data_IF_354329187717
#
_entry.id   IF_354329187717
#
_cell.length_a   1.000
_cell.length_b   1.000
_cell.length_c   1.000
_cell.angle_alpha   90.00
_cell.angle_beta   90.00
_cell.angle_gamma   90.00
#
_symmetry.space_group_name_H-M   'P 1'
#
loop_
_entity.id
_entity.type
_entity.pdbx_description
1 polymer ?
#
# COMPACT_ATOMS: atom_id res chain seq x y z
N UNK A 1 -6.06 9.57 -18.06
CA UNK A 1 -7.01 8.76 -17.50
C UNK A 1 -6.24 7.71 -17.00
N UNK A 2 -5.78 7.00 -15.29
CA UNK A 2 -4.52 6.18 -15.53
C UNK A 2 -5.54 4.88 -15.09
N UNK A 3 -6.23 5.17 -14.89
CA UNK A 3 -7.41 4.27 -13.68
C UNK A 3 -7.77 2.67 -14.15
N UNK A 4 -7.61 2.36 -15.81
CA UNK A 4 -8.14 1.51 -16.70
C UNK A 4 -6.99 0.39 -16.50
N UNK A 5 -5.97 0.91 -16.05
CA UNK A 5 -4.64 -0.05 -16.49
C UNK A 5 -3.73 -0.22 -15.33
N UNK A 6 -4.34 0.00 -14.05
CA UNK A 6 -3.49 0.01 -12.83
C UNK A 6 -3.66 -1.17 -12.05
N UNK A 7 -2.59 -1.52 -11.61
CA UNK A 7 -2.58 -2.74 -10.76
C UNK A 7 -2.53 -2.54 -9.07
N UNK A 8 -3.04 -3.39 -8.34
CA UNK A 8 -2.96 -3.53 -6.74
C UNK A 8 -1.38 -3.92 -6.30
N UNK A 9 -0.74 -3.43 -5.54
CA UNK A 9 0.17 -3.71 -4.70
C UNK A 9 -0.03 -3.32 -3.44
N UNK A 10 0.64 -4.34 -2.59
CA UNK A 10 1.13 -4.32 -1.18
C UNK A 10 2.04 -2.98 -1.25
N UNK A 11 2.11 -2.21 -0.03
CA UNK A 11 3.26 -1.15 0.49
C UNK A 11 2.89 -0.76 1.76
N UNK A 12 4.21 -0.54 2.50
CA UNK A 12 4.64 -0.04 3.80
C UNK A 12 4.32 1.61 3.95
N UNK A 13 3.30 2.32 4.23
CA UNK A 13 3.14 3.60 4.18
C UNK A 13 4.26 3.78 5.50
N UNK A 14 5.12 4.82 5.57
CA UNK A 14 5.77 5.65 6.54
C UNK A 14 4.99 6.96 6.72
N UNK A 15 4.36 7.07 7.68
CA UNK A 15 3.74 8.35 8.11
C UNK A 15 4.83 9.17 9.38
N UNK A 16 5.25 10.23 9.17
CA UNK A 16 5.71 11.06 10.03
C UNK A 16 4.71 11.66 10.75
N UNK A 17 4.49 11.44 12.24
CA UNK A 17 3.92 12.37 13.23
C UNK A 17 4.25 13.47 13.62
N UNK A 18 3.38 14.59 12.96
CA UNK A 18 3.88 15.83 12.99
C UNK A 18 3.84 16.44 14.73
N UNK A 19 4.62 17.31 14.71
CA UNK A 19 5.31 18.10 16.21
C UNK A 19 6.37 16.70 17.04
N UNK A 20 6.00 15.64 16.50
CA UNK A 20 7.13 14.43 17.21
C UNK A 20 7.96 13.78 16.45
N UNK A 21 9.20 13.17 16.67
CA UNK A 21 10.56 12.41 16.17
C UNK A 21 10.04 11.02 15.31
N UNK A 22 8.15 10.75 15.88
CA UNK A 22 8.15 9.24 15.56
C UNK A 22 7.70 9.07 14.45
N UNK A 23 7.32 8.18 13.91
CA UNK A 23 7.18 7.36 13.07
C UNK A 23 6.05 6.33 13.15
N UNK A 24 5.29 6.37 11.92
CA UNK A 24 4.07 5.02 12.67
C UNK A 24 4.38 4.20 11.04
N UNK A 25 4.20 3.13 11.00
CA UNK A 25 4.39 2.55 9.67
C UNK A 25 3.06 1.33 9.64
N UNK A 26 1.87 1.69 8.25
CA UNK A 26 1.13 1.27 8.04
C UNK A 26 1.60 0.22 6.88
N UNK A 27 0.72 -0.64 6.96
CA UNK A 27 0.21 -1.69 5.75
C UNK A 27 -0.88 -0.96 4.73
N UNK A 28 -1.02 -0.25 3.67
CA UNK A 28 -1.84 -0.50 2.72
C UNK A 28 -2.27 -0.95 1.67
N UNK A 29 -3.23 -1.27 0.59
CA UNK A 29 -2.92 -1.64 -0.67
C UNK A 29 -2.95 0.11 -1.88
N UNK A 30 -2.50 -0.01 -2.80
CA UNK A 30 -2.36 0.82 -3.59
C UNK A 30 -2.60 0.28 -5.06
N UNK A 31 -3.64 0.96 -5.56
CA UNK A 31 -3.29 0.83 -7.17
C UNK A 31 -1.98 1.51 -7.93
N UNK A 32 -1.48 1.33 -8.20
CA UNK A 32 -0.14 1.86 -9.18
C UNK A 32 -0.45 1.29 -10.66
N UNK A 33 -0.07 2.63 -11.29
CA UNK A 33 -0.18 2.77 -12.59
C UNK A 33 1.28 2.33 -13.24
N UNK A 34 1.51 1.08 -14.16
CA UNK A 34 2.59 0.44 -14.28
C UNK A 34 3.27 1.42 -15.35
N UNK A 35 2.78 2.41 -16.15
CA UNK A 35 3.23 3.19 -16.98
C UNK A 35 3.75 4.53 -16.56
N UNK A 36 3.47 4.87 -15.68
CA UNK A 36 4.18 6.51 -14.90
C UNK A 36 3.67 6.22 -13.34
N UNK A 37 4.28 7.44 -12.63
CA UNK A 37 4.22 7.29 -11.09
C UNK A 37 3.04 7.57 -10.01
N UNK A 38 2.26 7.33 -10.86
CA UNK A 38 0.71 7.82 -10.66
C UNK A 38 -0.04 6.32 -9.62
N UNK A 39 -0.25 6.80 -8.61
CA UNK A 39 -0.96 5.58 -7.14
C UNK A 39 -1.80 6.33 -6.50
N UNK A 40 -2.71 5.15 -6.53
CA UNK A 40 -3.76 5.61 -5.33
C UNK A 40 -4.40 4.84 -4.26
N UNK A 41 -4.57 5.35 -3.46
CA UNK A 41 -4.97 4.11 -1.88
C UNK A 41 -5.78 3.43 -2.39
N UNK A 42 -6.26 2.13 -2.29
CA UNK A 42 -7.28 0.96 -2.39
C UNK A 42 -7.88 1.55 -1.41
N UNK A 43 -9.58 1.59 -1.78
CA UNK A 43 -10.93 1.57 -0.46
C UNK A 43 -10.61 0.25 -0.08
N UNK A 44 -10.02 -0.47 1.20
CA UNK A 44 -9.99 -1.60 1.42
C UNK A 44 -9.13 -1.59 2.81
N UNK A 45 -9.77 -2.00 3.98
CA UNK A 45 -8.77 -2.79 4.69
C UNK A 45 -7.99 -4.08 4.58
N UNK A 46 -6.77 -4.15 4.98
CA UNK A 46 -5.89 -4.97 4.92
C UNK A 46 -6.55 -6.72 5.91
N UNK A 47 -7.79 -6.70 5.60
CA UNK A 47 -8.18 -7.74 6.16
C UNK A 47 -9.12 -8.94 5.51
N UNK A 48 -8.74 -8.22 4.32
CA UNK A 48 -9.64 -8.96 3.43
C UNK A 48 -8.78 -9.49 2.06
N UNK A 49 -7.33 -9.52 2.92
CA UNK A 49 -6.14 -9.65 2.04
C UNK A 49 -6.32 -10.83 0.93
N UNK A 50 -5.22 -11.02 -0.16
CA UNK A 50 -5.54 -12.51 -0.56
C UNK A 50 -4.28 -13.28 0.11
N UNK A 51 -4.31 -14.38 0.14
CA UNK A 51 -3.30 -15.35 1.09
C UNK A 51 -1.85 -15.18 0.74
N UNK A 52 -1.68 -14.66 -0.88
CA UNK A 52 -0.50 -14.36 -1.42
C UNK A 52 0.08 -13.05 -1.06
N UNK A 53 -0.73 -12.11 -0.44
CA UNK A 53 -0.08 -10.51 0.03
C UNK A 53 0.07 -11.06 1.54
N UNK A 54 -1.08 -11.99 2.18
CA UNK A 54 -0.35 -11.96 3.71
C UNK A 54 1.15 -12.82 3.96
N UNK A 55 1.56 -13.42 2.83
CA UNK A 55 2.53 -14.20 3.22
C UNK A 55 3.59 -13.33 2.41
N UNK A 56 3.22 -12.50 1.36
CA UNK A 56 4.39 -11.31 1.14
C UNK A 56 4.56 -10.47 2.14
N UNK A 57 3.65 -10.05 2.78
CA UNK A 57 3.77 -8.92 3.88
C UNK A 57 4.31 -9.57 5.26
N UNK A 58 4.06 -11.43 5.34
CA UNK A 58 4.85 -11.77 6.49
C UNK A 58 5.90 -12.00 6.32
N UNK A 59 6.88 -12.01 4.81
CA UNK A 59 8.24 -12.34 4.86
C UNK A 59 9.10 -11.10 4.66
N UNK A 60 8.35 -9.72 4.46
CA UNK A 60 9.03 -8.72 4.78
C UNK A 60 9.27 -8.14 6.63
N UNK A 61 9.33 -9.21 7.41
CA UNK A 61 9.75 -9.02 8.68
C UNK A 61 11.29 -9.36 9.22
#
# INVERSE_FOLDING_TARGET
>A
MCGESMKLAPVAQVNRIAGTTQTSARHVLEWQCPDCDYFEEAEGQLTDLSPELEAWLSDQG
#
